data_IF_446239875959
#
_entry.id   IF_446239875959
#
_cell.length_a   1.000
_cell.length_b   1.000
_cell.length_c   1.000
_cell.angle_alpha   90.00
_cell.angle_beta   90.00
_cell.angle_gamma   90.00
#
_symmetry.space_group_name_H-M   'P 1'
#
loop_
_entity.id
_entity.type
_entity.pdbx_description
1 polymer ?
#
# COMPACT_ATOMS: atom_id res chain seq x y z
N UNK A 1 31.29 30.74 -65.80
CA UNK A 1 30.47 31.47 -65.32
C UNK A 1 29.02 31.33 -64.87
N UNK A 2 28.99 31.69 -63.26
CA UNK A 2 27.74 30.71 -62.61
C UNK A 2 27.68 29.52 -61.89
N UNK A 3 27.45 29.40 -60.26
CA UNK A 3 28.17 29.29 -59.34
C UNK A 3 27.84 27.62 -58.78
N UNK A 4 28.91 27.93 -57.75
CA UNK A 4 28.64 26.89 -56.31
C UNK A 4 27.53 26.25 -56.00
N UNK A 5 27.06 25.02 -55.76
CA UNK A 5 25.97 24.22 -55.07
C UNK A 5 27.19 24.63 -53.40
N UNK A 6 26.23 25.22 -52.91
CA UNK A 6 26.66 24.18 -51.00
C UNK A 6 26.13 23.29 -50.82
N UNK A 7 27.13 22.63 -49.72
CA UNK A 7 26.94 21.27 -49.71
C UNK A 7 25.78 21.66 -48.03
N UNK A 8 24.51 20.97 -48.13
CA UNK A 8 23.88 21.03 -47.27
C UNK A 8 23.62 19.93 -46.47
N UNK A 9 24.84 18.98 -45.64
CA UNK A 9 24.68 18.28 -45.03
C UNK A 9 23.73 18.09 -44.24
N UNK A 10 22.95 17.30 -43.76
CA UNK A 10 21.68 17.68 -42.93
C UNK A 10 22.04 17.06 -41.04
N UNK A 11 22.22 18.09 -39.98
CA UNK A 11 22.41 17.96 -38.95
C UNK A 11 22.45 16.16 -38.48
N UNK A 12 23.13 15.67 -37.91
CA UNK A 12 22.89 14.46 -36.98
C UNK A 12 22.84 14.84 -35.88
N UNK A 13 21.68 14.75 -36.07
CA UNK A 13 20.75 14.93 -34.77
C UNK A 13 20.47 13.86 -33.70
N UNK A 14 22.11 13.63 -33.40
CA UNK A 14 22.08 12.78 -31.82
C UNK A 14 21.08 12.88 -31.26
N UNK A 15 20.30 12.25 -31.11
CA UNK A 15 19.32 11.97 -30.30
C UNK A 15 19.65 10.85 -29.51
N UNK A 16 20.59 10.94 -28.83
CA UNK A 16 21.44 9.69 -27.94
C UNK A 16 20.26 9.83 -26.90
N UNK A 17 19.14 8.76 -27.09
CA UNK A 17 18.60 8.28 -26.38
C UNK A 17 19.30 7.80 -24.75
N UNK A 18 18.90 9.51 -23.68
CA UNK A 18 19.65 9.10 -22.51
C UNK A 18 18.48 8.41 -22.24
N UNK A 19 18.79 7.20 -22.09
CA UNK A 19 18.26 5.83 -20.80
C UNK A 19 18.37 6.48 -19.67
N UNK A 20 17.14 6.56 -18.73
CA UNK A 20 17.23 7.32 -17.72
C UNK A 20 18.28 6.52 -16.78
N UNK A 21 19.11 7.59 -16.65
CA UNK A 21 20.25 6.72 -15.52
C UNK A 21 19.41 6.38 -14.81
N UNK A 22 19.57 5.19 -13.91
CA UNK A 22 18.76 4.35 -12.67
C UNK A 22 20.07 5.14 -12.15
N UNK A 23 18.95 6.27 -10.99
CA UNK A 23 19.81 7.33 -9.86
C UNK A 23 20.26 5.48 -8.87
N UNK A 24 21.48 5.22 -8.66
CA UNK A 24 21.59 4.76 -7.88
C UNK A 24 20.70 5.11 -6.82
N UNK A 25 19.72 4.39 -6.08
CA UNK A 25 19.28 4.40 -4.82
C UNK A 25 20.43 4.09 -3.84
N UNK A 26 20.77 5.65 -3.04
CA UNK A 26 21.80 5.25 -2.21
C UNK A 26 21.22 4.11 -0.97
N UNK A 27 21.65 3.63 -0.16
CA UNK A 27 21.38 2.61 0.44
C UNK A 27 20.40 3.03 1.51
N UNK A 28 20.66 4.41 2.31
CA UNK A 28 19.99 5.17 3.33
C UNK A 28 18.28 5.69 2.29
N UNK A 29 18.61 6.27 1.39
CA UNK A 29 17.30 6.27 0.38
C UNK A 29 16.35 4.98 0.52
N UNK A 30 16.99 4.21 -0.28
CA UNK A 30 16.61 2.98 -0.09
C UNK A 30 15.46 2.22 1.18
N UNK A 31 16.00 2.72 2.62
CA UNK A 31 15.88 1.75 3.48
C UNK A 31 14.57 3.13 4.17
N UNK A 32 14.31 4.63 3.96
CA UNK A 32 13.55 5.63 3.89
C UNK A 32 12.32 5.29 3.21
N UNK A 33 12.44 4.74 2.05
CA UNK A 33 11.12 4.48 1.12
C UNK A 33 10.66 3.43 1.29
N UNK A 34 11.77 2.20 2.53
CA UNK A 34 11.06 0.97 2.70
C UNK A 34 9.95 1.50 4.24
N UNK A 35 10.70 2.01 5.27
CA UNK A 35 10.03 2.30 6.24
C UNK A 35 9.13 3.38 6.05
N UNK A 36 8.71 4.48 5.01
CA UNK A 36 7.84 5.43 4.58
C UNK A 36 7.03 4.34 4.25
N UNK A 37 7.00 2.80 3.34
CA UNK A 37 6.14 1.94 3.11
C UNK A 37 5.61 1.43 3.91
N UNK A 38 6.56 1.02 4.92
CA UNK A 38 5.87 0.17 6.18
C UNK A 38 5.28 0.96 7.39
N UNK A 39 5.26 1.86 7.71
CA UNK A 39 4.28 2.84 8.07
C UNK A 39 2.95 3.34 7.57
N UNK A 40 2.80 3.35 5.90
CA UNK A 40 1.65 3.45 5.51
C UNK A 40 0.83 2.26 5.49
N UNK A 41 1.25 1.24 5.22
CA UNK A 41 0.91 -0.35 5.22
C UNK A 41 0.30 -0.96 6.80
N UNK A 42 0.92 -0.13 7.63
CA UNK A 42 0.58 -0.49 9.18
C UNK A 42 -0.49 0.28 9.67
N UNK A 43 -0.02 2.20 9.17
CA UNK A 43 -1.28 2.87 9.36
C UNK A 43 -2.78 2.06 8.70
N UNK A 44 -2.56 2.12 7.61
CA UNK A 44 -3.78 0.89 7.13
C UNK A 44 -4.36 -0.04 8.15
N UNK A 45 -3.63 -0.56 8.14
CA UNK A 45 -4.08 -2.35 9.36
C UNK A 45 -4.46 -1.98 9.85
N UNK A 46 -4.22 -0.36 10.91
CA UNK A 46 -4.64 -0.12 12.26
C UNK A 46 -5.70 0.46 12.02
N UNK A 47 -6.27 1.24 10.75
CA UNK A 47 -7.52 1.85 10.35
C UNK A 47 -8.48 0.70 10.36
N UNK A 48 -8.28 -0.25 9.51
CA UNK A 48 -9.21 -1.53 9.04
C UNK A 48 -9.37 -2.17 10.24
N UNK A 49 -8.64 -2.19 11.49
CA UNK A 49 -8.56 -3.05 12.69
C UNK A 49 -9.33 -2.65 13.53
N UNK A 50 -9.37 -1.33 13.26
CA UNK A 50 -9.95 -0.47 14.44
C UNK A 50 -11.54 -0.25 14.10
N UNK A 51 -11.53 -0.17 12.22
CA UNK A 51 -13.43 -0.83 12.05
C UNK A 51 -14.10 -2.04 12.54
N UNK A 52 -13.16 -3.64 12.24
CA UNK A 52 -13.56 -4.30 13.02
C UNK A 52 -13.57 -4.60 14.22
N UNK A 53 -12.92 -3.61 15.03
CA UNK A 53 -12.79 -3.93 16.96
C UNK A 53 -14.04 -3.13 17.08
N UNK A 54 -14.50 -1.67 16.48
CA UNK A 54 -15.99 -0.93 16.88
C UNK A 54 -17.09 -2.45 17.06
N UNK A 55 -16.68 -3.48 15.78
CA UNK A 55 -18.28 -4.50 15.50
C UNK A 55 -18.25 -5.25 16.72
N UNK A 56 -17.08 -5.73 16.81
CA UNK A 56 -16.68 -6.34 18.39
C UNK A 56 -16.74 -6.03 19.59
N UNK A 57 -16.78 -5.01 19.93
CA UNK A 57 -16.20 -4.61 21.24
C UNK A 57 -17.66 -4.69 22.36
N UNK A 58 -19.08 -4.30 21.28
CA UNK A 58 -20.35 -4.67 22.04
C UNK A 58 -20.19 -6.07 22.63
N UNK A 59 -19.51 -7.08 21.98
CA UNK A 59 -19.85 -8.53 22.37
C UNK A 59 -18.80 -8.34 23.99
N UNK A 60 -17.52 -7.87 23.84
CA UNK A 60 -16.72 -8.32 25.13
C UNK A 60 -17.00 -7.49 26.44
N UNK A 61 -18.19 -6.27 26.29
CA UNK A 61 -18.63 -5.43 27.22
C UNK A 61 -19.60 -6.50 28.34
N UNK A 62 -19.82 -7.69 27.95
CA UNK A 62 -20.43 -8.83 28.93
C UNK A 62 -19.82 -8.83 30.49
N UNK A 63 -19.61 -7.51 31.22
CA UNK A 63 -19.39 -7.26 32.56
C UNK A 63 -20.53 -6.47 32.79
N UNK A 64 -21.12 -5.85 32.25
CA UNK A 64 -22.37 -4.67 32.61
C UNK A 64 -23.32 -5.35 31.54
N UNK A 65 -24.64 -5.77 31.98
CA UNK A 65 -25.79 -6.11 31.60
C UNK A 65 -25.76 -6.26 30.02
N UNK A 66 -25.65 -7.67 29.29
CA UNK A 66 -25.68 -7.82 28.25
C UNK A 66 -27.25 -7.50 27.98
N UNK A 67 -27.32 -6.19 27.02
CA UNK A 67 -28.48 -5.84 26.34
C UNK A 67 -29.25 -7.35 25.74
N UNK A 68 -30.80 -7.27 26.14
CA UNK A 68 -31.11 -8.63 25.32
C UNK A 68 -31.05 -9.55 24.19
N UNK A 69 -30.70 -8.29 23.17
CA UNK A 69 -30.39 -8.98 21.83
C UNK A 69 -28.97 -9.67 21.35
N UNK A 70 -28.49 -9.92 22.45
CA UNK A 70 -26.92 -10.86 22.74
C UNK A 70 -27.38 -12.21 22.56
N UNK A 71 -28.76 -12.29 22.92
CA UNK A 71 -28.91 -13.46 22.81
C UNK A 71 -28.72 -14.22 21.77
N UNK A 72 -28.77 -13.79 20.67
CA UNK A 72 -28.96 -14.43 18.96
C UNK A 72 -28.39 -14.31 18.55
N UNK A 73 -26.80 -14.19 19.12
CA UNK A 73 -25.29 -14.36 18.37
C UNK A 73 -25.02 -13.09 17.84
N UNK A 74 -23.53 -13.01 17.37
CA UNK A 74 -22.78 -11.87 16.75
C UNK A 74 -23.36 -11.81 15.51
N UNK A 75 -23.83 -10.23 15.09
CA UNK A 75 -24.13 -10.14 13.54
C UNK A 75 -23.76 -8.98 13.67
N UNK A 76 -22.80 -8.74 12.59
CA UNK A 76 -21.56 -7.20 12.61
C UNK A 76 -22.52 -6.29 11.53
N UNK A 77 -22.86 -4.86 12.23
CA UNK A 77 -23.98 -4.08 11.65
C UNK A 77 -23.46 -3.71 9.98
N UNK A 78 -22.34 -4.09 9.73
CA UNK A 78 -21.74 -4.14 8.06
C UNK A 78 -22.43 -5.49 7.48
N UNK A 79 -23.02 -6.50 8.32
CA UNK A 79 -23.33 -7.48 7.25
C UNK A 79 -21.85 -8.55 7.39
N UNK A 80 -22.18 -10.10 6.85
CA UNK A 80 -21.34 -10.86 7.29
C UNK A 80 -20.11 -10.82 5.96
N UNK A 81 -20.49 -10.57 4.45
CA UNK A 81 -19.96 -10.22 2.94
C UNK A 81 -18.67 -8.99 3.44
N UNK A 82 -19.28 -7.90 3.99
CA UNK A 82 -18.30 -6.58 4.26
C UNK A 82 -17.23 -6.75 5.42
N UNK A 83 -17.61 -7.83 6.13
CA UNK A 83 -16.84 -7.79 7.75
C UNK A 83 -15.91 -9.12 7.28
N UNK A 84 -16.33 -9.80 6.73
CA UNK A 84 -14.74 -10.50 6.17
C UNK A 84 -13.94 -10.00 5.09
N UNK A 85 -14.48 -9.31 4.50
CA UNK A 85 -13.61 -8.65 3.67
C UNK A 85 -12.62 -7.67 4.25
N UNK A 86 -13.42 -7.21 5.52
CA UNK A 86 -11.99 -5.93 6.19
C UNK A 86 -11.33 -7.26 6.98
N UNK A 87 -11.74 -8.32 7.20
CA UNK A 87 -10.66 -9.50 8.25
C UNK A 87 -9.28 -9.85 7.09
N UNK A 88 -9.72 -10.32 5.49
CA UNK A 88 -9.53 -10.58 4.84
C UNK A 88 -7.91 -9.28 4.36
N UNK A 89 -8.47 -8.01 4.25
CA UNK A 89 -7.95 -6.79 4.00
C UNK A 89 -6.76 -7.16 5.01
N UNK A 90 -7.19 -6.94 6.27
CA UNK A 90 -6.50 -6.97 7.36
C UNK A 90 -5.27 -8.05 7.36
N UNK A 91 -5.63 -9.27 7.18
CA UNK A 91 -4.54 -10.06 6.37
C UNK A 91 -3.80 -9.85 5.31
N UNK A 92 -4.10 -9.08 4.73
CA UNK A 92 -3.05 -8.83 3.60
C UNK A 92 -2.18 -7.74 3.96
N UNK A 93 -2.44 -6.58 4.81
CA UNK A 93 -1.60 -5.44 5.19
C UNK A 93 -0.74 -6.37 6.14
N UNK A 94 -1.27 -7.05 6.97
CA UNK A 94 0.01 -7.71 8.33
C UNK A 94 0.87 -8.98 7.40
N UNK A 95 0.50 -9.65 6.57
CA UNK A 95 1.13 -10.25 5.47
C UNK A 95 1.99 -9.79 4.85
N UNK A 96 1.69 -8.08 4.32
CA UNK A 96 2.82 -7.71 3.64
C UNK A 96 3.52 -6.55 4.80
N UNK A 97 3.43 -6.64 5.78
CA UNK A 97 4.38 -5.49 6.91
C UNK A 97 5.45 -7.26 6.94
N UNK A 98 4.97 -7.95 7.34
CA UNK A 98 5.73 -9.29 7.48
C UNK A 98 6.69 -9.98 6.58
N UNK A 99 6.17 -9.23 5.32
CA UNK A 99 7.16 -9.57 4.51
C UNK A 99 8.44 -8.26 4.25
N UNK A 100 8.06 -7.03 4.44
CA UNK A 100 8.81 -6.15 4.61
C UNK A 100 9.86 -6.09 5.72
N UNK A 101 9.23 -6.68 6.80
CA UNK A 101 10.09 -6.74 8.01
C UNK A 101 11.02 -8.06 7.95
N UNK A 102 10.66 -9.02 7.37
CA UNK A 102 11.21 -10.75 7.16
C UNK A 102 12.01 -10.75 6.43
N UNK A 103 12.21 -9.33 5.26
CA UNK A 103 13.32 -9.44 4.42
C UNK A 103 13.47 -10.27 3.62
N UNK A 104 12.61 -11.48 3.01
CA UNK A 104 12.75 -12.50 2.21
C UNK A 104 13.35 -11.66 0.38
N UNK A 105 14.86 -12.03 0.25
CA UNK A 105 15.82 -11.79 -0.68
C UNK A 105 15.46 -13.11 -1.34
#
# INVERSE_FOLDING_TARGET
MRPRRDEVEPPSTGFSALRPEAVPFSPLTELEHLLKVAASVTQDANEVWTEIWSQLKPLTANGKKADESVQDGFVPSCGWPEFLEKLWLLKHYLDSVQRICTNQR
#
